data_IF_587584249749
#
_entry.id   IF_587584249749
#
_cell.length_a   1.000
_cell.length_b   1.000
_cell.length_c   1.000
_cell.angle_alpha   90.00
_cell.angle_beta   90.00
_cell.angle_gamma   90.00
#
_symmetry.space_group_name_H-M   'P 1'
#
loop_
_entity.id
_entity.type
_entity.pdbx_description
1 polymer ?
#
# COMPACT_ATOMS: atom_id res chain seq x y z
N UNK A 1 -31.41 11.92 -29.88
CA UNK A 1 -30.83 10.40 -29.67
C UNK A 1 -29.11 11.07 -29.38
N UNK A 2 -28.72 11.35 -27.90
CA UNK A 2 -27.65 11.70 -27.55
C UNK A 2 -27.61 11.16 -26.08
N UNK A 3 -27.90 10.18 -25.63
CA UNK A 3 -27.78 9.57 -24.32
C UNK A 3 -26.36 9.71 -23.92
N UNK A 4 -26.44 11.19 -22.75
CA UNK A 4 -25.91 11.25 -21.45
C UNK A 4 -25.92 9.41 -20.55
N UNK A 5 -24.58 8.81 -21.03
CA UNK A 5 -24.26 7.68 -20.34
C UNK A 5 -23.30 8.04 -19.55
N UNK A 6 -23.55 9.11 -18.24
CA UNK A 6 -22.93 8.83 -17.18
C UNK A 6 -22.25 7.38 -16.59
N UNK A 7 -21.21 7.31 -16.88
CA UNK A 7 -20.36 6.52 -16.66
C UNK A 7 -20.04 5.70 -15.70
N UNK A 8 -20.32 4.69 -14.99
CA UNK A 8 -20.56 4.11 -13.91
C UNK A 8 -18.54 3.39 -13.16
N UNK A 9 -17.69 4.50 -13.78
CA UNK A 9 -16.45 4.15 -13.91
C UNK A 9 -15.78 5.07 -12.83
N UNK A 10 -15.72 5.76 -11.95
CA UNK A 10 -15.36 6.47 -10.68
C UNK A 10 -15.00 6.05 -9.27
N UNK A 11 -15.74 4.59 -9.42
CA UNK A 11 -15.42 4.17 -7.81
C UNK A 11 -13.85 3.11 -7.84
N UNK A 12 -13.26 4.18 -6.97
CA UNK A 12 -11.98 3.37 -6.41
C UNK A 12 -12.66 2.10 -5.49
N UNK A 13 -11.79 1.14 -5.62
CA UNK A 13 -12.24 -0.08 -4.75
C UNK A 13 -11.03 0.07 -3.88
N UNK A 14 -10.81 -0.09 -2.67
CA UNK A 14 -9.45 -0.28 -1.79
C UNK A 14 -9.93 -1.31 -0.56
N UNK A 15 -9.51 -2.36 -0.59
CA UNK A 15 -9.68 -3.61 0.04
C UNK A 15 -8.37 -3.71 1.22
N UNK A 16 -7.78 -3.46 2.47
CA UNK A 16 -7.26 -3.50 2.99
C UNK A 16 -7.71 -4.55 4.12
N UNK A 17 -6.85 -5.74 4.21
CA UNK A 17 -6.87 -6.81 4.65
C UNK A 17 -5.86 -6.89 6.18
N UNK A 18 -6.11 -7.17 6.50
CA UNK A 18 -5.41 -7.24 8.11
C UNK A 18 -5.14 -8.42 8.98
N UNK A 19 -4.08 -9.24 8.90
CA UNK A 19 -3.62 -10.38 9.19
C UNK A 19 -2.62 -10.10 10.40
N UNK A 20 -2.83 -10.71 11.76
CA UNK A 20 -1.91 -10.32 12.64
C UNK A 20 -0.33 -10.49 12.31
N UNK A 21 0.31 -10.91 11.24
CA UNK A 21 1.38 -10.94 10.55
C UNK A 21 1.73 -10.19 9.37
N UNK A 22 0.51 -9.96 8.73
CA UNK A 22 0.43 -9.25 7.29
C UNK A 22 -0.04 -8.56 7.12
N UNK A 23 0.33 -7.60 5.98
CA UNK A 23 -0.97 -6.62 5.89
C UNK A 23 -1.10 -6.49 4.09
N UNK A 24 -2.15 -6.73 3.39
CA UNK A 24 -2.57 -7.35 2.22
C UNK A 24 -3.26 -5.74 1.48
N UNK A 25 -2.73 -4.58 1.31
CA UNK A 25 -3.92 -3.80 0.61
C UNK A 25 -3.70 -4.24 -0.87
N UNK A 26 -5.07 -4.00 -1.77
CA UNK A 26 -5.70 -4.40 -2.91
C UNK A 26 -6.26 -3.01 -3.23
N UNK A 27 -5.86 -2.02 -4.40
CA UNK A 27 -6.09 -1.11 -5.29
C UNK A 27 -6.78 -1.78 -6.12
N UNK A 28 -7.65 -0.87 -6.93
CA UNK A 28 -8.68 -1.41 -8.16
C UNK A 28 -8.79 0.19 -8.86
N UNK A 29 -8.50 0.27 -9.88
CA UNK A 29 -8.97 2.35 -10.31
C UNK A 29 -8.60 1.84 -11.81
N UNK A 30 -10.28 1.56 -12.30
CA UNK A 30 -10.37 1.29 -14.00
C UNK A 30 -10.03 0.14 -14.17
N UNK A 31 -8.43 -0.12 -15.05
CA UNK A 31 -7.81 -1.56 -15.29
C UNK A 31 -6.71 -1.17 -15.01
N UNK A 32 -6.73 -0.53 -13.64
CA UNK A 32 -4.91 -1.00 -12.88
C UNK A 32 -5.36 -1.59 -11.34
N UNK A 33 -4.72 -2.58 -11.53
CA UNK A 33 -4.98 -3.31 -10.34
C UNK A 33 -3.98 -3.38 -9.36
N UNK A 34 -3.08 -2.80 -8.40
CA UNK A 34 -2.33 -3.10 -7.52
C UNK A 34 -2.63 -4.25 -6.63
N UNK A 35 -1.49 -4.85 -6.22
CA UNK A 35 -1.33 -5.27 -4.64
C UNK A 35 -0.03 -5.64 -3.77
N UNK A 36 -0.23 -4.74 -2.93
CA UNK A 36 0.85 -4.40 -2.00
C UNK A 36 0.81 -5.71 -0.86
N UNK A 37 1.70 -6.30 -0.49
CA UNK A 37 1.72 -7.26 1.05
C UNK A 37 3.01 -6.97 1.48
N UNK A 38 2.54 -6.44 2.37
CA UNK A 38 3.82 -6.86 3.91
C UNK A 38 3.19 -7.74 4.89
N UNK A 39 4.78 -8.33 5.19
CA UNK A 39 4.55 -9.59 6.14
C UNK A 39 5.83 -9.12 6.68
N UNK A 40 5.34 -9.16 8.31
CA UNK A 40 5.98 -8.59 9.29
C UNK A 40 6.98 -9.47 9.95
N UNK A 41 7.02 -10.89 9.84
CA UNK A 41 7.95 -11.69 10.13
C UNK A 41 8.70 -11.73 8.96
N UNK A 42 8.85 -11.37 7.93
CA UNK A 42 10.13 -11.28 6.86
C UNK A 42 10.63 -9.90 6.60
N UNK A 43 9.97 -9.06 7.21
CA UNK A 43 10.81 -7.58 7.06
C UNK A 43 12.13 -7.46 7.83
N UNK A 44 12.82 -7.09 7.43
CA UNK A 44 14.38 -6.90 8.06
C UNK A 44 14.52 -5.25 7.91
N UNK A 45 13.86 -4.34 8.29
CA UNK A 45 13.84 -3.36 7.96
C UNK A 45 15.11 -2.04 7.32
N UNK A 46 14.78 -2.85 5.56
CA UNK A 46 15.80 -2.22 4.14
C UNK A 46 15.35 -1.16 3.93
N UNK A 47 14.10 -0.41 3.96
CA UNK A 47 12.81 0.11 3.35
C UNK A 47 12.83 0.20 2.06
N UNK A 48 13.02 -0.56 1.33
CA UNK A 48 12.61 -0.76 0.16
C UNK A 48 11.01 -0.86 -0.16
N UNK A 49 10.26 -1.00 0.64
CA UNK A 49 8.84 -0.77 0.79
C UNK A 49 8.63 0.60 0.63
N UNK A 50 9.18 1.60 1.52
CA UNK A 50 9.29 3.13 1.52
C UNK A 50 9.72 3.70 0.17
N UNK A 51 10.88 3.26 -0.51
CA UNK A 51 11.29 3.47 -1.78
C UNK A 51 10.01 3.37 -3.06
N UNK A 52 9.91 2.02 -2.83
CA UNK A 52 8.68 1.62 -4.18
C UNK A 52 7.93 2.22 -4.22
N UNK A 53 7.14 2.91 -2.84
CA UNK A 53 5.64 3.08 -2.85
C UNK A 53 5.11 4.24 -3.51
N UNK A 54 4.12 4.03 -4.54
CA UNK A 54 4.23 4.74 -5.84
C UNK A 54 3.40 6.18 -5.70
N UNK A 55 2.82 6.42 -3.87
CA UNK A 55 2.24 7.34 -3.33
C UNK A 55 2.52 7.47 -2.30
N UNK A 56 3.76 7.50 -1.70
CA UNK A 56 4.57 7.24 -1.04
C UNK A 56 3.85 7.41 0.75
N UNK A 57 3.18 6.19 0.74
CA UNK A 57 1.92 6.18 1.86
C UNK A 57 2.73 5.37 2.96
N UNK A 58 4.24 5.12 2.70
CA UNK A 58 4.80 4.40 4.18
C UNK A 58 5.70 5.44 5.05
N UNK A 59 6.09 5.46 5.68
CA UNK A 59 7.18 6.16 6.74
C UNK A 59 7.92 4.86 7.37
N UNK A 60 8.88 5.88 7.68
CA UNK A 60 10.02 4.95 8.55
C UNK A 60 9.54 5.40 9.67
N UNK A 61 9.77 4.55 11.33
CA UNK A 61 9.17 4.90 12.56
C UNK A 61 10.71 5.53 12.85
N UNK A 62 11.08 5.78 13.75
CA UNK A 62 11.82 6.38 15.02
C UNK A 62 12.90 5.28 14.70
N UNK A 63 13.94 5.22 14.43
CA UNK A 63 15.23 4.07 15.01
C UNK A 63 15.49 4.56 16.82
N UNK A 64 15.16 3.45 17.15
CA UNK A 64 15.52 3.65 19.01
C UNK A 64 17.02 3.58 19.34
N UNK A 65 16.65 4.52 19.86
CA UNK A 65 18.55 4.84 19.99
C UNK A 65 19.10 3.38 20.83
N UNK A 66 19.11 2.81 21.06
CA UNK A 66 19.91 1.65 20.89
C UNK A 66 20.49 0.83 19.43
N UNK A 67 20.16 1.65 18.54
CA UNK A 67 20.98 1.16 16.96
C UNK A 67 21.86 2.91 16.47
N UNK A 68 21.67 3.99 17.62
CA UNK A 68 22.43 4.93 17.31
C UNK A 68 23.76 5.26 17.94
N UNK A 69 24.06 4.24 19.11
CA UNK A 69 25.53 4.17 19.40
C UNK A 69 26.51 3.08 18.59
N UNK A 70 27.07 3.51 17.83
CA UNK A 70 28.61 3.40 16.69
C UNK A 70 29.53 4.11 16.92
#
# INVERSE_FOLDING_TARGET
MISKKETKEDVIEKDLEFSPDQLNLKWKFKDVSKKLTYDIKKCFGCSLCKLVCPVDAIELGPIPDIAQEI
#
